data_IF_044008785923
#
_entry.id   IF_044008785923
#
_cell.length_a   1.000
_cell.length_b   1.000
_cell.length_c   1.000
_cell.angle_alpha   90.00
_cell.angle_beta   90.00
_cell.angle_gamma   90.00
#
_symmetry.space_group_name_H-M   'P 1'
#
loop_
_entity.id
_entity.type
_entity.pdbx_description
1 polymer ?
#
# COMPACT_ATOMS: atom_id res chain seq x y z
N UNK A 1 7.44 -8.02 -18.32
CA UNK A 1 8.32 -7.76 -17.20
C UNK A 1 8.04 -6.55 -16.73
N UNK A 2 8.61 -6.44 -15.40
CA UNK A 2 8.38 -5.17 -14.81
C UNK A 2 9.78 -4.12 -13.86
N UNK A 3 10.30 -3.36 -13.95
CA UNK A 3 10.92 -2.43 -13.19
C UNK A 3 10.57 -2.36 -11.64
N UNK A 4 11.66 -2.38 -10.44
CA UNK A 4 11.35 -2.20 -9.17
C UNK A 4 12.20 -1.29 -8.47
N UNK A 5 12.11 0.21 -7.76
CA UNK A 5 12.59 1.00 -7.57
C UNK A 5 12.10 1.93 -5.91
N UNK A 6 13.43 1.21 -4.81
CA UNK A 6 13.19 1.57 -3.37
C UNK A 6 13.46 2.68 -2.99
N UNK A 7 12.56 3.65 -2.61
CA UNK A 7 13.17 4.90 -2.23
C UNK A 7 12.98 5.03 -0.72
N UNK A 8 13.94 5.59 -0.08
CA UNK A 8 14.55 6.04 1.62
C UNK A 8 13.53 6.92 2.14
N UNK A 9 12.85 7.33 0.82
CA UNK A 9 12.04 8.90 1.65
C UNK A 9 11.07 7.92 2.29
N UNK A 10 10.51 9.15 3.20
CA UNK A 10 8.46 8.26 4.27
C UNK A 10 7.66 9.65 3.51
N UNK A 11 6.58 9.45 2.86
CA UNK A 11 5.40 9.96 2.70
C UNK A 11 4.31 8.93 2.98
N UNK A 12 3.30 9.42 3.24
CA UNK A 12 2.06 9.35 3.07
C UNK A 12 1.46 8.85 1.86
N UNK A 13 0.18 7.76 1.85
CA UNK A 13 0.47 7.07 1.05
C UNK A 13 0.11 7.18 -0.47
N UNK A 14 -0.79 8.87 0.01
CA UNK A 14 -1.20 9.52 -1.45
C UNK A 14 -0.09 10.12 -2.51
N UNK A 15 1.17 10.79 -1.22
CA UNK A 15 2.24 11.15 -1.98
C UNK A 15 3.23 10.82 -2.59
N UNK A 16 2.96 9.24 -1.49
CA UNK A 16 3.75 8.17 -2.31
C UNK A 16 3.88 7.56 -3.43
N UNK A 17 1.55 7.52 -4.08
CA UNK A 17 1.40 6.75 -5.36
C UNK A 17 1.30 7.96 -6.44
N UNK A 18 1.26 9.32 -6.18
CA UNK A 18 1.59 10.51 -6.78
C UNK A 18 2.93 10.43 -7.31
N UNK A 19 4.17 10.02 -6.40
CA UNK A 19 5.56 10.28 -6.42
C UNK A 19 5.82 9.24 -7.20
N UNK A 20 5.90 7.86 -7.47
CA UNK A 20 5.67 6.85 -8.12
C UNK A 20 5.45 7.50 -9.51
N UNK A 21 4.01 8.00 -10.12
CA UNK A 21 3.47 8.36 -10.85
C UNK A 21 4.36 9.28 -11.93
N UNK A 22 5.45 9.79 -10.88
CA UNK A 22 6.36 11.06 -11.38
C UNK A 22 7.60 10.09 -12.18
N UNK A 23 7.96 9.41 -11.37
CA UNK A 23 9.54 9.09 -11.49
C UNK A 23 9.52 8.30 -12.90
N UNK A 24 8.60 7.59 -13.90
CA UNK A 24 8.42 6.84 -14.97
C UNK A 24 6.89 6.60 -15.06
N UNK A 25 6.97 6.64 -16.91
CA UNK A 25 5.78 6.48 -17.25
C UNK A 25 5.10 5.53 -16.91
N UNK A 26 3.70 4.98 -16.42
CA UNK A 26 3.00 3.98 -16.15
C UNK A 26 3.72 3.44 -14.68
N UNK A 27 4.21 4.27 -13.95
CA UNK A 27 4.90 4.22 -12.74
C UNK A 27 3.52 4.37 -11.66
N UNK A 28 3.70 3.02 -10.41
CA UNK A 28 3.06 3.06 -9.23
C UNK A 28 3.28 2.55 -8.14
N UNK A 29 2.74 2.89 -7.29
CA UNK A 29 2.91 1.87 -6.04
C UNK A 29 3.21 0.52 -6.28
N UNK A 30 4.21 0.00 -5.78
CA UNK A 30 4.44 -1.72 -6.07
C UNK A 30 2.81 -2.68 -5.52
N UNK A 31 2.30 -3.50 -6.35
CA UNK A 31 1.32 -4.57 -6.80
C UNK A 31 1.86 -5.74 -6.73
N UNK A 32 1.27 -6.60 -6.49
CA UNK A 32 1.78 -7.99 -5.58
C UNK A 32 0.83 -8.92 -6.20
N UNK A 33 0.87 -9.86 -7.61
CA UNK A 33 0.15 -10.56 -8.11
C UNK A 33 0.91 -12.14 -7.69
N UNK A 34 1.86 -12.57 -6.64
CA UNK A 34 2.63 -13.93 -6.83
C UNK A 34 3.48 -13.80 -5.45
N UNK A 35 3.67 -15.22 -4.81
CA UNK A 35 4.37 -15.02 -3.56
C UNK A 35 5.75 -14.87 -3.70
N UNK A 36 6.57 -14.93 -4.96
CA UNK A 36 8.01 -14.78 -5.62
C UNK A 36 7.72 -13.28 -5.87
N UNK A 37 6.78 -12.67 -6.60
CA UNK A 37 7.02 -11.29 -6.53
C UNK A 37 7.31 -10.66 -5.19
N UNK A 38 6.77 -10.85 -4.14
CA UNK A 38 6.89 -10.35 -2.79
C UNK A 38 8.25 -10.49 -2.14
N UNK A 39 8.34 -12.04 -2.43
CA UNK A 39 9.84 -12.46 -2.26
C UNK A 39 10.88 -11.54 -2.77
N UNK A 40 10.76 -11.88 -3.87
CA UNK A 40 11.43 -10.55 -4.81
C UNK A 40 11.93 -9.20 -4.50
N UNK A 41 10.65 -8.43 -3.96
CA UNK A 41 10.55 -7.37 -3.51
C UNK A 41 11.47 -6.88 -2.25
N UNK A 42 10.62 -8.02 -1.11
CA UNK A 42 11.15 -7.98 0.07
C UNK A 42 12.97 -8.24 0.46
N UNK A 43 13.55 -9.08 -0.58
CA UNK A 43 14.72 -8.98 -0.76
C UNK A 43 15.60 -8.04 -0.85
N UNK A 44 15.04 -6.71 -1.78
CA UNK A 44 15.45 -5.99 -1.98
C UNK A 44 15.04 -4.05 -1.67
N UNK A 45 14.23 -4.44 -0.41
CA UNK A 45 14.21 -3.52 0.61
C UNK A 45 14.87 -4.09 1.97
N UNK A 46 14.98 -5.21 2.65
CA UNK A 46 15.22 -5.38 3.53
C UNK A 46 16.86 -4.94 3.70
N UNK A 47 17.47 -5.29 2.60
CA UNK A 47 18.87 -5.02 2.85
C UNK A 47 19.01 -3.25 3.14
N UNK A 48 17.87 -2.65 3.01
CA UNK A 48 18.28 -0.86 2.72
C UNK A 48 16.95 -0.95 3.34
N UNK A 49 16.51 -1.22 4.34
CA UNK A 49 15.38 -0.41 5.34
C UNK A 49 15.01 -1.20 6.22
N UNK A 50 16.17 -2.35 6.43
CA UNK A 50 16.10 -3.23 8.15
C UNK A 50 14.35 -3.95 8.14
N UNK A 51 14.34 -3.26 9.22
CA UNK A 51 13.02 -3.91 10.02
C UNK A 51 11.89 -2.66 9.69
N UNK A 52 10.73 -2.55 8.84
CA UNK A 52 9.62 -0.84 8.50
C UNK A 52 9.30 -1.80 7.70
N UNK A 53 8.30 -1.38 7.31
CA UNK A 53 7.45 -1.57 6.32
C UNK A 53 7.07 -0.56 5.15
N UNK A 54 6.71 -0.90 3.86
CA UNK A 54 6.62 -0.08 2.74
C UNK A 54 5.20 -0.29 2.12
N UNK A 55 4.83 1.28 1.66
CA UNK A 55 3.62 1.74 1.02
C UNK A 55 3.45 0.48 0.02
N UNK A 56 2.12 0.06 -0.34
CA UNK A 56 1.96 -0.89 -1.20
C UNK A 56 0.45 -0.25 -2.17
N UNK A 57 0.20 -0.50 -3.67
CA UNK A 57 -0.87 0.03 -4.26
C UNK A 57 -2.21 0.11 -3.83
N UNK A 58 -2.62 -0.61 -2.74
CA UNK A 58 -4.20 -1.27 -1.89
C UNK A 58 -4.41 1.03 -0.85
N UNK A 59 -5.46 1.24 -1.03
CA UNK A 59 -5.76 2.00 -0.30
C UNK A 59 -7.20 1.95 -0.20
N UNK A 60 -8.04 2.63 0.77
CA UNK A 60 -9.14 2.86 1.41
C UNK A 60 -9.89 1.64 1.56
N UNK A 61 -9.11 0.59 1.98
CA UNK A 61 -9.84 -0.57 1.53
C UNK A 61 -11.05 -0.74 2.48
N UNK A 62 -11.56 -0.44 3.53
CA UNK A 62 -12.73 -0.39 3.81
C UNK A 62 -14.07 0.15 3.53
N UNK A 63 -13.72 1.21 2.47
CA UNK A 63 -14.67 1.94 2.01
C UNK A 63 -15.52 1.10 1.01
N UNK A 64 -14.99 0.35 0.15
CA UNK A 64 -15.83 -0.85 -1.05
C UNK A 64 -16.38 -1.99 -0.34
N UNK A 65 -16.39 -1.85 1.17
CA UNK A 65 -16.71 -3.18 1.59
C UNK A 65 -18.17 -2.40 1.87
N UNK A 66 -19.41 -3.63 1.57
CA UNK A 66 -20.70 -3.51 1.85
C UNK A 66 -20.90 -3.39 3.57
N UNK A 67 -21.51 -2.48 4.04
CA UNK A 67 -21.96 -2.21 5.19
C UNK A 67 -23.38 -2.59 5.66
N UNK A 68 -23.95 -3.19 6.50
CA UNK A 68 -25.31 -3.96 6.80
C UNK A 68 -25.51 -4.13 8.34
N UNK A 69 -26.73 -3.65 8.98
CA UNK A 69 -26.27 -3.67 9.97
C UNK A 69 -27.14 -5.21 10.55
N UNK A 70 -26.52 -5.84 11.15
CA UNK A 70 -27.18 -7.60 11.75
C UNK A 70 -28.38 -7.90 11.96
N UNK A 71 -29.49 -6.56 12.12
CA UNK A 71 -30.66 -6.67 12.21
C UNK A 71 -31.37 -7.06 11.05
N UNK A 72 -30.62 -6.36 9.71
CA UNK A 72 -31.48 -6.06 8.58
C UNK A 72 -32.23 -5.19 8.43
N UNK A 73 -31.83 -4.15 9.22
CA UNK A 73 -32.73 -2.40 9.06
C UNK A 73 -31.59 -1.71 7.81
N UNK A 74 -32.24 -0.89 7.35
CA UNK A 74 -31.77 -0.31 6.45
C UNK A 74 -30.42 0.95 6.99
N UNK A 75 -29.25 1.07 6.19
CA UNK A 75 -28.35 1.86 6.47
C UNK A 75 -28.21 3.28 6.29
N UNK A 76 -29.15 3.70 6.76
CA UNK A 76 -29.46 5.20 6.26
C UNK A 76 -28.31 6.72 6.85
N UNK A 77 -28.40 6.19 7.55
CA UNK A 77 -27.38 7.08 9.21
C UNK A 77 -26.30 6.73 9.07
N UNK A 78 -25.25 7.54 9.05
CA UNK A 78 -23.99 7.07 8.66
C UNK A 78 -22.73 8.04 9.41
N UNK A 79 -21.73 7.27 10.37
CA UNK A 79 -21.31 8.57 11.65
C UNK A 79 -19.93 7.89 11.57
N UNK A 80 -19.26 7.26 10.19
CA UNK A 80 -18.03 6.64 10.39
C UNK A 80 -17.10 7.59 10.66
N UNK A 81 -15.94 7.22 11.19
CA UNK A 81 -14.75 7.78 11.74
C UNK A 81 -14.10 8.18 10.41
N UNK A 82 -13.52 9.79 9.88
CA UNK A 82 -12.83 9.65 8.43
C UNK A 82 -11.45 9.40 8.13
N UNK A 83 -11.09 8.61 9.13
CA UNK A 83 -10.06 7.66 8.91
C UNK A 83 -9.62 6.56 7.42
N UNK A 84 -9.07 6.62 6.54
CA UNK A 84 -8.90 6.08 5.81
C UNK A 84 -7.77 4.88 6.02
N UNK A 85 -7.52 3.34 5.91
CA UNK A 85 -6.90 2.89 5.59
C UNK A 85 -6.17 2.26 4.49
N UNK A 86 -4.99 2.19 4.57
CA UNK A 86 -4.17 1.73 3.31
C UNK A 86 -3.52 0.36 3.93
N UNK A 87 -2.87 0.02 2.51
CA UNK A 87 -2.01 -1.66 3.04
C UNK A 87 -0.69 -1.14 2.63
N UNK A 88 0.25 -1.68 3.92
CA UNK A 88 1.72 -1.84 4.14
C UNK A 88 1.93 -3.10 3.94
N UNK A 89 3.57 -3.16 3.20
CA UNK A 89 3.81 -4.85 3.21
C UNK A 89 5.32 -4.50 4.08
N UNK A 90 5.25 -5.87 4.90
CA UNK A 90 6.58 -5.60 5.67
C UNK A 90 7.63 -5.96 4.70
N UNK A 91 9.25 -5.29 5.18
CA UNK A 91 10.27 -5.40 5.02
C UNK A 91 11.21 -6.99 5.00
N UNK A 92 10.38 -7.52 6.01
CA UNK A 92 11.09 -9.01 6.61
C UNK A 92 10.34 -10.23 6.83
N UNK A 93 8.71 -10.39 6.04
CA UNK A 93 8.30 -11.35 5.78
C UNK A 93 7.24 -11.00 4.62
N UNK A 94 6.08 -11.74 3.73
CA UNK A 94 5.63 -11.79 3.09
C UNK A 94 4.17 -11.32 3.56
N UNK A 95 3.73 -10.50 4.81
CA UNK A 95 2.90 -10.47 5.48
C UNK A 95 2.42 -8.65 5.08
N UNK A 96 0.78 -8.83 5.01
CA UNK A 96 0.51 -7.16 4.37
C UNK A 96 0.00 -6.52 5.78
N UNK A 97 -0.25 -5.42 6.23
CA UNK A 97 -0.93 -4.86 7.40
C UNK A 97 -1.64 -3.27 7.19
N UNK A 98 -2.95 -3.36 7.18
CA UNK A 98 -3.42 -2.17 7.54
C UNK A 98 -3.26 -1.12 8.25
N UNK A 99 -2.65 0.23 7.91
CA UNK A 99 -1.80 1.49 8.42
C UNK A 99 -3.06 2.44 8.03
N UNK A 100 -3.01 3.47 8.91
CA UNK A 100 -3.66 4.83 8.53
C UNK A 100 -2.89 5.38 7.01
N UNK A 101 -3.50 5.65 6.40
CA UNK A 101 -2.69 6.81 5.30
C UNK A 101 -2.77 7.52 5.47
N UNK A 102 -2.46 8.27 6.49
CA UNK A 102 -1.96 9.77 6.57
C UNK A 102 -0.18 9.43 7.28
N UNK A 103 -0.43 8.05 7.37
CA UNK A 103 1.14 7.77 8.46
C UNK A 103 2.21 7.98 7.47
N UNK A 104 2.84 8.08 7.54
CA UNK A 104 4.53 8.09 7.15
C UNK A 104 5.43 6.63 6.73
N UNK A 105 5.81 6.51 5.44
CA UNK A 105 6.12 4.72 5.64
C UNK A 105 6.72 5.20 4.03
N UNK A 106 8.22 3.96 3.83
CA UNK A 106 8.72 4.03 2.92
C UNK A 106 8.53 3.43 1.14
N UNK A 107 8.41 3.74 0.01
CA UNK A 107 7.81 3.55 -1.00
C UNK A 107 8.71 2.27 -1.88
N UNK A 108 8.54 1.80 -2.60
CA UNK A 108 8.42 1.10 -3.69
C UNK A 108 7.63 1.24 -5.11
N UNK A 109 8.21 1.54 -5.93
CA UNK A 109 7.77 1.74 -6.70
C UNK A 109 7.49 0.49 -7.90
N UNK A 110 6.70 0.53 -9.07
CA UNK A 110 6.69 -0.27 -9.99
C UNK A 110 6.32 0.21 -11.60
N UNK A 111 7.06 -0.22 -12.04
CA UNK A 111 6.03 0.04 -13.92
C UNK A 111 6.71 -1.36 -14.72
N UNK A 112 5.79 -1.05 -16.00
CA UNK A 112 6.13 -2.07 -16.82
C UNK A 112 7.65 -1.43 -17.79
N UNK A 113 8.30 -2.98 -17.86
CA UNK A 113 9.48 -2.36 -19.00
C UNK A 113 9.15 -2.16 -20.21
#
# INVERSE_FOLDING_TARGET
EHCYQVFQQKMNWADAEKFCTQQHKGSHLVSFHSSEEVDFVTSKTFPILKYDFVWIGLSNVWNECTKEWSDGTKLDYKAWSGGSDCIVSKTTDNQWLSMDCSSKRYVVCKFQA
#
